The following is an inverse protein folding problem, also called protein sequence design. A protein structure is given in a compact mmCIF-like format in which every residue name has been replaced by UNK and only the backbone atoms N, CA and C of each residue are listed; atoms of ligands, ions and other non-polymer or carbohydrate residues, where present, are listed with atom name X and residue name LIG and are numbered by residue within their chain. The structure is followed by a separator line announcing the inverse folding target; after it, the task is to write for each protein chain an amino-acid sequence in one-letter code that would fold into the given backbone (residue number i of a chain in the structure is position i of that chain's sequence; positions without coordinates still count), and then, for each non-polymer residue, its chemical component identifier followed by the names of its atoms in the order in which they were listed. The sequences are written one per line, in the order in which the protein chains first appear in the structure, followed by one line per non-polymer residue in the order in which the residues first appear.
data_IF_284450459519
#
_entry.id   IF_284450459519
#
_cell.length_a   1.000
_cell.length_b   1.000
_cell.length_c   1.000
_cell.angle_alpha   90.00
_cell.angle_beta   90.00
_cell.angle_gamma   90.00
#
_symmetry.space_group_name_H-M   'P 1'
#
loop_
_entity.id
_entity.type
_entity.pdbx_description
1 polymer ?
#
# COMPACT_ATOMS: atom_id res chain seq x y z
N UNK A 1 -21.20 24.07 32.69
CA UNK A 1 -21.53 22.57 32.96
C UNK A 1 -21.25 21.73 31.71
N UNK A 2 -20.11 21.52 30.93
CA UNK A 2 -20.39 20.36 29.92
C UNK A 2 -21.23 20.24 29.10
N UNK A 3 -21.79 20.87 27.87
CA UNK A 3 -22.14 19.97 27.13
C UNK A 3 -21.40 18.87 26.42
N UNK A 4 -21.98 17.76 26.49
CA UNK A 4 -20.99 16.50 25.99
C UNK A 4 -20.61 16.21 24.41
N UNK A 5 -19.28 16.77 24.18
CA UNK A 5 -18.57 16.52 23.30
C UNK A 5 -19.41 15.13 22.70
N UNK A 6 -20.10 15.21 21.31
CA UNK A 6 -20.36 14.36 20.54
C UNK A 6 -18.64 13.79 19.56
N UNK A 7 -18.38 12.96 20.58
CA UNK A 7 -16.76 12.46 20.07
C UNK A 7 -17.24 12.07 18.37
N UNK A 8 -16.51 12.61 17.77
CA UNK A 8 -16.57 12.16 16.26
C UNK A 8 -15.83 10.88 16.28
N UNK A 9 -16.54 9.87 16.74
CA UNK A 9 -15.98 8.67 16.14
C UNK A 9 -15.95 9.17 14.26
N UNK A 10 -14.02 9.54 13.85
CA UNK A 10 -13.39 9.35 12.85
C UNK A 10 -13.25 7.87 12.77
N UNK A 11 -14.98 7.46 11.90
CA UNK A 11 -14.67 6.04 11.53
C UNK A 11 -13.73 6.55 10.85
N UNK A 12 -11.93 5.57 10.76
CA UNK A 12 -10.85 5.75 10.44
C UNK A 12 -11.02 4.88 8.87
N UNK A 13 -11.32 5.96 7.75
CA UNK A 13 -12.05 5.70 6.02
C UNK A 13 -10.31 5.16 5.77
N UNK A 14 -9.63 4.22 6.55
CA UNK A 14 -8.72 3.56 5.97
C UNK A 14 -9.16 2.58 4.68
N UNK A 15 -8.41 3.37 3.66
CA UNK A 15 -8.73 2.20 2.59
C UNK A 15 -9.50 0.99 2.29
N UNK A 16 -10.49 0.78 1.54
CA UNK A 16 -10.66 -1.20 1.34
C UNK A 16 -9.47 -1.56 0.70
N UNK A 17 -8.74 -2.31 1.42
CA UNK A 17 -7.74 -3.48 1.04
C UNK A 17 -8.30 -4.47 -0.06
N UNK A 18 -7.61 -4.62 -0.89
CA UNK A 18 -8.16 -5.96 -2.24
C UNK A 18 -8.47 -6.50 -1.31
N UNK A 19 -9.26 -8.09 -1.56
CA UNK A 19 -9.10 -9.38 -0.99
C UNK A 19 -8.09 -10.15 -0.81
N UNK A 20 -7.15 -10.38 -2.34
CA UNK A 20 -5.94 -10.79 -2.09
C UNK A 20 -4.88 -10.44 -1.06
N UNK A 21 -4.71 -8.77 -0.48
CA UNK A 21 -3.74 -8.04 0.14
C UNK A 21 -4.75 -7.89 1.44
N UNK A 22 -5.30 -8.07 2.16
CA UNK A 22 -6.62 -7.88 3.21
C UNK A 22 -5.53 -8.25 4.70
N UNK A 23 -4.51 -9.49 4.84
CA UNK A 23 -3.32 -8.90 5.36
C UNK A 23 -1.93 -8.68 5.55
N UNK A 24 -1.64 -8.15 4.19
CA UNK A 24 -0.33 -7.45 4.16
C UNK A 24 -0.73 -6.13 4.31
N UNK A 25 0.63 -5.29 5.01
CA UNK A 25 0.87 -4.28 5.04
C UNK A 25 2.16 -3.54 3.67
N UNK A 26 2.75 -4.31 3.60
CA UNK A 26 3.63 -3.75 2.56
C UNK A 26 2.98 -4.73 0.96
N UNK A 27 2.42 -3.89 0.19
CA UNK A 27 2.38 -4.20 -1.59
C UNK A 27 3.25 -3.33 -2.40
N UNK A 28 4.10 -5.17 -2.62
CA UNK A 28 5.29 -4.40 -4.01
C UNK A 28 4.66 -3.80 -5.14
N UNK A 29 4.81 -3.59 -5.98
CA UNK A 29 4.10 -3.00 -7.38
C UNK A 29 5.43 -3.72 -8.00
N UNK A 30 5.60 -5.30 -8.83
CA UNK A 30 6.49 -5.66 -9.97
C UNK A 30 6.96 -4.67 -10.75
N UNK A 31 6.20 -4.28 -11.60
CA UNK A 31 6.24 -3.24 -12.54
C UNK A 31 7.03 -2.12 -11.98
N UNK A 32 7.12 -1.18 -10.80
CA UNK A 32 8.18 -0.34 -10.51
C UNK A 32 8.62 0.18 -9.37
N UNK A 33 9.04 -1.18 -9.08
CA UNK A 33 9.54 -1.42 -7.85
C UNK A 33 9.95 -0.55 -6.74
N UNK A 34 8.33 -0.29 -6.94
CA UNK A 34 7.83 0.72 -5.57
C UNK A 34 7.19 -0.41 -4.55
N UNK A 35 7.28 -0.38 -3.10
CA UNK A 35 6.28 -0.67 -2.05
C UNK A 35 5.40 0.37 -1.37
N UNK A 36 4.19 0.18 -1.16
CA UNK A 36 3.44 0.88 -0.69
C UNK A 36 2.56 0.71 0.78
N UNK A 37 3.00 1.05 1.68
CA UNK A 37 2.38 0.67 2.97
C UNK A 37 1.30 1.04 2.92
N UNK A 38 -0.05 0.13 3.07
CA UNK A 38 -0.92 0.06 3.08
C UNK A 38 -2.31 -0.01 4.54
N UNK A 39 -1.24 0.32 5.61
CA UNK A 39 -1.72 1.28 6.80
C UNK A 39 -1.72 2.91 6.74
N UNK A 40 -0.76 3.40 5.87
CA UNK A 40 -0.52 4.73 5.55
C UNK A 40 -0.68 5.28 3.95
N UNK A 41 -1.15 4.47 3.20
CA UNK A 41 -1.51 4.86 1.94
C UNK A 41 -3.06 5.04 1.38
N UNK A 42 -3.29 6.23 0.65
CA UNK A 42 -4.87 6.79 0.98
C UNK A 42 -5.04 6.73 -0.36
N UNK A 43 -4.40 6.35 -1.94
CA UNK A 43 -5.09 6.17 -3.11
C UNK A 43 -5.49 5.18 -3.61
N UNK A 44 -6.85 4.71 -3.18
CA UNK A 44 -7.39 3.48 -4.01
C UNK A 44 -7.13 2.86 -5.28
N UNK A 45 -6.86 3.81 -6.24
CA UNK A 45 -6.95 3.58 -7.69
C UNK A 45 -5.19 2.96 -7.99
N UNK A 46 -4.50 3.11 -7.57
CA UNK A 46 -3.09 2.80 -7.18
C UNK A 46 -3.13 1.17 -6.98
N UNK A 47 -3.79 0.73 -5.61
CA UNK A 47 -3.89 -0.65 -5.15
C UNK A 47 -4.78 -1.06 -5.94
N UNK A 48 -5.74 -0.38 -6.30
CA UNK A 48 -6.48 -1.57 -6.76
C UNK A 48 -6.49 -2.02 -8.09
N UNK A 49 -5.01 -0.86 -8.98
CA UNK A 49 -5.05 -1.09 -10.30
C UNK A 49 -3.28 -2.21 -10.29
N UNK A 50 -2.71 -2.46 -9.27
CA UNK A 50 -1.78 -3.01 -8.81
C UNK A 50 -2.59 -4.77 -8.58
N UNK A 51 -2.85 -4.11 -7.59
CA UNK A 51 -3.72 -5.69 -7.10
C UNK A 51 -4.74 -6.50 -8.62
N UNK A 52 -5.21 -6.10 -9.55
CA UNK A 52 -6.09 -6.67 -10.50
C UNK A 52 -5.58 -6.87 -11.49
N UNK A 53 -4.02 -6.06 -11.80
CA UNK A 53 -2.99 -6.33 -12.87
C UNK A 53 -2.16 -7.73 -12.59
N UNK A 54 -2.58 -8.43 -11.49
CA UNK A 54 -1.75 -9.45 -11.06
C UNK A 54 -0.20 -8.89 -10.32
N UNK A 55 0.37 -7.97 -10.59
CA UNK A 55 1.93 -7.33 -10.63
C UNK A 55 2.25 -6.83 -9.57
N UNK A 56 0.71 -7.22 -7.99
CA UNK A 56 1.30 -7.20 -6.58
C UNK A 56 2.15 -8.42 -6.23
N UNK A 57 2.89 -8.04 -4.96
CA UNK A 57 3.76 -8.76 -4.80
C UNK A 57 3.54 -8.41 -2.35
N UNK A 58 3.43 -9.63 -2.46
CA UNK A 58 3.69 -9.67 -0.77
C UNK A 58 5.20 -10.08 -0.14
N UNK A 59 5.80 -9.20 1.03
CA UNK A 59 6.85 -9.70 1.26
C UNK A 59 6.90 -10.96 2.39
N UNK A 60 8.03 -11.84 2.50
CA UNK A 60 8.08 -12.41 3.59
C UNK A 60 9.65 -12.31 4.50
N UNK A 61 9.54 -12.12 5.40
CA UNK A 61 8.36 -11.37 6.41
C UNK A 61 7.71 -10.00 6.14
N UNK A 62 6.19 -9.87 6.60
CA UNK A 62 5.95 -8.64 5.90
C UNK A 62 6.24 -7.51 6.88
N UNK A 63 7.67 -7.31 6.22
CA UNK A 63 8.25 -5.41 6.91
C UNK A 63 9.07 -4.76 5.50
N UNK A 64 9.22 -3.07 5.54
CA UNK A 64 9.91 -2.12 4.91
C UNK A 64 11.41 -2.75 4.36
N UNK A 65 11.83 -3.27 5.59
CA UNK A 65 13.17 -4.35 5.73
C UNK A 65 13.49 -4.89 4.90
N UNK A 66 12.46 -5.93 4.39
CA UNK A 66 12.46 -6.94 3.88
C UNK A 66 12.25 -6.49 1.78
N UNK A 67 11.17 -5.64 2.08
CA UNK A 67 11.08 -4.73 0.86
C UNK A 67 12.33 -4.11 0.07
N UNK A 68 13.35 -3.72 0.94
CA UNK A 68 14.16 -2.78 0.62
C UNK A 68 15.12 -3.87 0.11
N UNK A 69 15.23 -5.19 1.07
CA UNK A 69 16.24 -6.12 1.22
C UNK A 69 16.19 -6.73 -1.11
N UNK A 70 14.58 -6.67 -1.10
CA UNK A 70 14.66 -6.94 -2.34
C UNK A 70 14.59 -5.77 -3.93
N UNK A 71 15.09 -4.91 -3.07
CA UNK A 71 15.61 -3.64 -3.91
C UNK A 71 14.40 -2.82 -3.97
N UNK A 72 13.05 -2.50 -3.68
CA UNK A 72 11.87 -2.44 -3.45
C UNK A 72 11.89 -0.64 -2.64
N UNK A 73 12.00 0.31 -3.03
CA UNK A 73 11.67 1.77 -2.75
C UNK A 73 10.38 2.18 -2.37
N UNK A 74 10.52 2.73 -0.88
CA UNK A 74 9.04 3.08 -0.45
C UNK A 74 8.33 4.32 -1.57
N UNK A 75 7.31 4.21 -1.51
CA UNK A 75 6.26 4.76 -2.49
C UNK A 75 5.67 6.59 -1.44
N UNK A 76 6.31 7.58 -2.29
CA UNK A 76 5.71 8.58 -2.22
C UNK A 76 4.92 9.40 -2.68
N UNK A 77 3.87 10.29 -2.37
CA UNK A 77 3.04 11.30 -2.96
C UNK A 77 3.61 11.41 -4.54
N UNK A 78 3.10 11.74 -5.21
CA UNK A 78 4.08 12.41 -6.28
C UNK A 78 4.78 11.67 -7.09
N UNK A 79 5.26 10.82 -6.70
CA UNK A 79 6.37 10.05 -7.15
C UNK A 79 6.02 9.34 -8.59
N UNK A 80 6.91 9.75 -9.59
CA UNK A 80 6.83 8.99 -11.15
C UNK A 80 6.78 7.75 -10.96
N UNK A 81 5.73 7.10 -11.15
CA UNK A 81 5.51 5.07 -11.01
C UNK A 81 5.93 4.76 -12.72
N UNK A 82 7.57 4.97 -13.14
CA UNK A 82 7.91 4.53 -14.00
C UNK A 82 7.78 2.91 -14.98
N UNK A 83 6.76 2.62 -15.28
CA UNK A 83 6.63 0.57 -15.49
C UNK A 83 8.21 0.32 -15.90
N UNK A 84 8.88 -0.22 -15.40
CA UNK A 84 10.22 -1.47 -15.55
C UNK A 84 9.80 -2.38 -16.18
N UNK A 85 10.46 -3.38 -16.82
CA UNK A 85 9.82 -4.92 -17.19
C UNK A 85 9.98 -5.73 -15.72
N UNK A 86 8.74 -6.45 -15.63
CA UNK A 86 8.93 -7.57 -14.29
C UNK A 86 10.59 -8.17 -14.72
N UNK A 87 11.11 -8.10 -13.23
CA UNK A 87 12.20 -8.48 -13.27
C UNK A 87 12.49 -9.86 -13.05
N UNK A 88 12.81 -11.19 -13.68
CA UNK A 88 12.50 -12.75 -13.80
C UNK A 88 12.85 -13.10 -12.46
#
# INVERSE_FOLDING_TARGET
MLRGRHGLRLDLIGMKRPSRFEHTRFLGDKRTQLVYDLDEWTDEAVVNEISESGVGLCFGPDTLAEARNRGYTLAAPGVSRRQLKPRA
#
